data_IF_871303175884
#
_entry.id   IF_871303175884
#
_cell.length_a   1.000
_cell.length_b   1.000
_cell.length_c   1.000
_cell.angle_alpha   90.00
_cell.angle_beta   90.00
_cell.angle_gamma   90.00
#
_symmetry.space_group_name_H-M   'P 1'
#
loop_
_entity.id
_entity.type
_entity.pdbx_description
1 polymer ?
2 non-polymer ?
3 non-polymer ?
4 non-polymer ?
5 water ?
#
# COMPACT_ATOMS: atom_id res chain seq x y z
N UNK A 1 3.36 -21.52 -24.44
CA UNK A 1 4.54 -20.71 -24.88
C UNK A 1 4.50 -19.30 -24.29
N UNK A 2 3.69 -19.14 -23.24
CA UNK A 2 3.69 -17.90 -22.47
C UNK A 2 4.30 -18.15 -21.09
N UNK A 3 5.00 -19.28 -20.96
CA UNK A 3 6.00 -19.46 -19.92
C UNK A 3 7.14 -18.47 -20.17
N UNK A 4 7.20 -17.97 -21.41
CA UNK A 4 8.17 -16.96 -21.81
C UNK A 4 7.92 -15.64 -21.10
N UNK A 5 6.65 -15.25 -21.06
CA UNK A 5 6.27 -14.02 -20.38
C UNK A 5 6.51 -14.17 -18.88
N UNK A 6 6.19 -15.34 -18.34
CA UNK A 6 6.39 -15.62 -16.94
C UNK A 6 7.85 -15.36 -16.55
N UNK A 7 8.78 -15.82 -17.37
CA UNK A 7 10.20 -15.60 -17.09
C UNK A 7 10.56 -14.11 -17.13
N UNK A 8 9.97 -13.36 -18.06
CA UNK A 8 10.19 -11.92 -18.11
C UNK A 8 9.74 -11.24 -16.82
N UNK A 9 8.57 -11.64 -16.34
CA UNK A 9 8.03 -11.08 -15.10
C UNK A 9 8.96 -11.37 -13.95
N UNK A 10 9.39 -12.63 -13.84
CA UNK A 10 10.24 -13.06 -12.73
C UNK A 10 11.58 -12.33 -12.70
N UNK A 11 12.25 -12.21 -13.85
CA UNK A 11 13.56 -11.58 -13.85
C UNK A 11 13.46 -10.06 -13.58
N UNK A 12 12.38 -9.42 -14.05
CA UNK A 12 12.19 -8.02 -13.74
C UNK A 12 11.97 -7.89 -12.23
N UNK A 13 11.09 -8.71 -11.70
CA UNK A 13 10.81 -8.72 -10.27
C UNK A 13 12.09 -8.83 -9.45
N UNK A 14 12.95 -9.78 -9.82
CA UNK A 14 14.23 -9.95 -9.12
C UNK A 14 15.12 -8.72 -9.23
N UNK A 15 15.21 -8.19 -10.44
CA UNK A 15 15.87 -6.90 -10.69
C UNK A 15 15.46 -5.87 -9.65
N UNK A 16 14.16 -5.70 -9.49
CA UNK A 16 13.63 -4.67 -8.62
C UNK A 16 13.84 -5.02 -7.16
N UNK A 17 13.62 -6.29 -6.79
CA UNK A 17 13.73 -6.68 -5.39
C UNK A 17 15.15 -6.42 -4.87
N UNK A 18 16.12 -6.50 -5.75
CA UNK A 18 17.52 -6.36 -5.32
C UNK A 18 17.89 -4.93 -4.93
N UNK A 19 17.04 -3.99 -5.34
CA UNK A 19 17.28 -2.60 -5.02
C UNK A 19 16.62 -2.24 -3.71
N UNK A 20 17.42 -1.81 -2.71
CA UNK A 20 16.87 -1.54 -1.38
C UNK A 20 16.15 -0.19 -1.30
N UNK A 21 14.96 -0.13 -1.90
CA UNK A 21 14.25 1.12 -2.06
C UNK A 21 13.36 1.47 -0.86
N UNK A 22 13.97 1.61 0.31
CA UNK A 22 13.22 2.09 1.48
C UNK A 22 12.67 3.48 1.20
N UNK A 23 11.38 3.67 1.45
CA UNK A 23 10.68 4.93 1.17
C UNK A 23 11.51 6.11 1.67
N UNK A 24 11.65 7.18 0.87
CA UNK A 24 11.19 7.48 -0.50
C UNK A 24 12.23 7.23 -1.58
N UNK A 25 13.30 6.50 -1.28
CA UNK A 25 14.40 6.31 -2.22
C UNK A 25 14.12 5.21 -3.23
N UNK A 26 14.11 5.57 -4.51
CA UNK A 26 13.78 4.64 -5.60
C UNK A 26 14.89 3.63 -5.90
N UNK A 27 16.12 3.98 -5.50
CA UNK A 27 17.32 3.19 -5.80
C UNK A 27 17.37 2.66 -7.23
N UNK A 28 16.90 3.45 -8.19
CA UNK A 28 17.07 3.11 -9.59
C UNK A 28 16.01 2.22 -10.21
N UNK A 29 14.97 1.87 -9.46
CA UNK A 29 13.91 1.00 -9.97
C UNK A 29 13.20 1.60 -11.19
N UNK A 30 12.76 2.84 -11.06
CA UNK A 30 11.99 3.44 -12.15
C UNK A 30 12.84 3.68 -13.39
N UNK A 31 14.14 3.89 -13.20
CA UNK A 31 15.04 4.03 -14.34
C UNK A 31 15.03 2.76 -15.21
N UNK A 32 15.18 1.62 -14.56
CA UNK A 32 15.07 0.34 -15.24
C UNK A 32 13.74 0.26 -16.01
N UNK A 33 12.67 0.54 -15.30
CA UNK A 33 11.36 0.40 -15.88
C UNK A 33 11.20 1.34 -17.08
N UNK A 34 11.60 2.60 -16.89
CA UNK A 34 11.40 3.60 -17.92
C UNK A 34 12.22 3.27 -19.16
N UNK A 35 13.39 2.70 -18.95
CA UNK A 35 14.27 2.36 -20.05
C UNK A 35 13.61 1.31 -20.95
N UNK A 36 13.04 0.26 -20.37
CA UNK A 36 12.48 -0.79 -21.20
C UNK A 36 11.17 -0.35 -21.85
N UNK A 37 10.40 0.51 -21.18
CA UNK A 37 9.17 1.04 -21.77
C UNK A 37 9.47 2.00 -22.93
N UNK A 38 10.46 2.85 -22.75
CA UNK A 38 10.85 3.81 -23.80
C UNK A 38 11.23 3.09 -25.09
N UNK A 39 11.92 1.97 -24.96
CA UNK A 39 12.38 1.20 -26.13
C UNK A 39 11.21 0.65 -26.92
N UNK A 40 10.03 0.58 -26.29
CA UNK A 40 8.81 0.08 -26.93
C UNK A 40 7.86 1.21 -27.32
N UNK A 41 8.35 2.44 -27.28
CA UNK A 41 7.58 3.58 -27.75
C UNK A 41 6.70 4.28 -26.73
N UNK A 42 6.84 3.95 -25.45
CA UNK A 42 6.08 4.67 -24.42
C UNK A 42 6.64 6.08 -24.31
N UNK A 43 5.75 7.05 -24.13
CA UNK A 43 6.18 8.41 -23.80
C UNK A 43 6.50 8.46 -22.30
N UNK A 44 7.75 8.82 -21.97
CA UNK A 44 8.20 8.90 -20.59
C UNK A 44 8.09 10.33 -20.06
N UNK A 45 7.49 10.49 -18.88
CA UNK A 45 7.48 11.78 -18.19
C UNK A 45 7.83 11.63 -16.72
N UNK A 46 8.96 12.20 -16.33
CA UNK A 46 9.39 12.17 -14.94
C UNK A 46 8.71 13.29 -14.17
N UNK A 47 8.26 12.98 -12.95
CA UNK A 47 7.65 13.99 -12.11
C UNK A 47 8.23 13.90 -10.70
N UNK A 48 9.54 14.11 -10.57
CA UNK A 48 10.13 14.13 -9.24
C UNK A 48 9.62 15.32 -8.45
N UNK A 49 9.57 15.17 -7.13
CA UNK A 49 9.21 16.28 -6.27
C UNK A 49 9.82 16.03 -4.89
N UNK A 50 10.62 16.97 -4.43
CA UNK A 50 11.39 16.84 -3.20
C UNK A 50 12.22 15.57 -3.26
N UNK A 51 11.99 14.63 -2.34
CA UNK A 51 12.82 13.41 -2.31
C UNK A 51 12.12 12.22 -2.93
N UNK A 52 11.03 12.49 -3.66
CA UNK A 52 10.25 11.42 -4.21
C UNK A 52 10.37 11.42 -5.73
N UNK A 53 10.52 10.23 -6.29
CA UNK A 53 10.56 10.07 -7.74
C UNK A 53 9.25 9.45 -8.21
N UNK A 54 8.69 10.01 -9.28
CA UNK A 54 7.44 9.52 -9.86
C UNK A 54 7.59 9.39 -11.36
N UNK A 55 6.89 8.41 -11.93
CA UNK A 55 6.96 8.16 -13.34
C UNK A 55 5.56 8.07 -13.93
N UNK A 56 5.35 8.78 -15.03
CA UNK A 56 4.11 8.70 -15.81
C UNK A 56 4.49 8.31 -17.22
N UNK A 57 4.18 7.07 -17.57
CA UNK A 57 4.55 6.51 -18.86
C UNK A 57 3.29 6.12 -19.60
N UNK A 58 3.22 6.44 -20.89
CA UNK A 58 2.02 6.25 -21.70
C UNK A 58 2.34 5.65 -23.05
N UNK A 59 1.45 4.78 -23.52
CA UNK A 59 1.47 4.39 -24.92
C UNK A 59 0.07 4.57 -25.47
N UNK A 60 -0.06 5.43 -26.46
CA UNK A 60 -1.35 5.78 -27.02
C UNK A 60 -1.66 7.25 -26.76
N UNK A 61 -2.66 7.77 -27.46
CA UNK A 61 -2.96 9.20 -27.37
C UNK A 61 -4.40 9.52 -27.01
N UNK A 62 -5.27 8.52 -27.01
CA UNK A 62 -6.71 8.77 -26.88
C UNK A 62 -7.35 8.04 -25.69
N UNK A 63 -8.62 8.37 -25.42
CA UNK A 63 -9.39 7.64 -24.42
C UNK A 63 -9.87 6.32 -25.01
N UNK A 64 -10.22 5.35 -24.16
CA UNK A 64 -10.08 5.39 -22.70
C UNK A 64 -8.62 5.26 -22.26
N UNK A 65 -8.30 5.90 -21.14
CA UNK A 65 -6.98 5.79 -20.56
C UNK A 65 -7.03 4.78 -19.44
N UNK A 66 -6.28 3.69 -19.57
CA UNK A 66 -6.18 2.72 -18.48
C UNK A 66 -4.75 2.79 -17.93
N UNK A 67 -4.66 3.10 -16.64
CA UNK A 67 -3.39 3.24 -15.95
C UNK A 67 -3.18 2.09 -14.98
N UNK A 68 -2.00 1.46 -15.08
CA UNK A 68 -1.49 0.59 -14.03
C UNK A 68 -0.77 1.46 -13.01
N UNK A 69 -1.07 1.25 -11.74
CA UNK A 69 -0.50 2.05 -10.68
C UNK A 69 0.21 1.16 -9.67
N UNK A 70 1.33 1.64 -9.15
CA UNK A 70 2.05 0.86 -8.16
C UNK A 70 3.20 1.67 -7.60
N UNK A 71 3.93 1.04 -6.68
CA UNK A 71 5.02 1.72 -6.00
C UNK A 71 6.25 0.85 -5.95
N UNK A 72 7.40 1.51 -6.03
CA UNK A 72 8.70 0.87 -5.98
C UNK A 72 9.30 0.87 -4.59
N UNK A 73 8.77 1.68 -3.68
CA UNK A 73 9.34 1.65 -2.33
C UNK A 73 8.84 0.44 -1.53
N UNK A 74 9.61 0.10 -0.50
CA UNK A 74 9.30 -1.01 0.38
C UNK A 74 9.50 -0.61 1.82
N UNK A 75 8.86 -1.30 2.75
CA UNK A 75 9.04 -0.97 4.18
C UNK A 75 10.37 -1.55 4.66
N UNK A 76 10.92 -1.00 5.76
CA UNK A 76 12.19 -1.51 6.28
C UNK A 76 12.20 -3.02 6.52
N UNK A 77 13.39 -3.62 6.42
CA UNK A 77 13.55 -5.06 6.53
C UNK A 77 13.56 -5.53 7.99
N UNK A 78 14.28 -4.82 8.83
CA UNK A 78 14.59 -5.30 10.17
C UNK A 78 15.96 -5.95 10.10
N UNK A 79 16.45 -6.48 11.21
CA UNK A 79 17.76 -7.13 11.21
C UNK A 79 17.82 -8.20 10.14
N UNK A 80 18.76 -8.03 9.20
CA UNK A 80 18.95 -8.98 8.13
C UNK A 80 19.28 -10.37 8.64
N UNK A 81 19.66 -10.45 9.92
CA UNK A 81 19.93 -11.72 10.59
C UNK A 81 18.68 -12.55 10.83
N UNK A 82 17.55 -11.87 11.01
CA UNK A 82 16.27 -12.53 11.24
C UNK A 82 15.68 -13.15 9.97
N UNK A 83 16.33 -12.87 8.85
CA UNK A 83 15.87 -13.35 7.55
C UNK A 83 16.62 -14.62 7.12
N UNK A 84 15.87 -15.65 6.70
CA UNK A 84 16.48 -16.88 6.18
C UNK A 84 17.42 -16.57 5.02
N UNK A 85 16.93 -15.80 4.04
CA UNK A 85 17.75 -15.29 2.95
C UNK A 85 17.90 -13.79 3.12
N UNK A 86 19.00 -13.20 2.60
CA UNK A 86 19.10 -11.75 2.71
C UNK A 86 17.85 -11.06 2.15
N UNK A 87 17.38 -9.98 2.79
CA UNK A 87 16.08 -9.44 2.36
C UNK A 87 16.07 -8.93 0.92
N UNK A 88 17.23 -8.65 0.35
CA UNK A 88 17.28 -8.12 -1.02
C UNK A 88 17.97 -9.09 -1.95
N UNK A 89 17.98 -10.36 -1.55
CA UNK A 89 18.65 -11.42 -2.30
C UNK A 89 17.86 -11.82 -3.54
N UNK A 90 16.54 -11.78 -3.44
CA UNK A 90 15.70 -12.22 -4.55
C UNK A 90 15.96 -13.69 -4.87
N UNK A 91 16.18 -14.48 -3.84
CA UNK A 91 16.37 -15.93 -4.00
C UNK A 91 15.06 -16.62 -4.38
N UNK A 92 15.13 -17.58 -5.28
CA UNK A 92 13.99 -18.46 -5.56
C UNK A 92 14.23 -19.85 -4.99
N UNK A 93 13.42 -20.21 -4.00
CA UNK A 93 13.52 -21.49 -3.31
C UNK A 93 12.17 -22.23 -3.37
N UNK A 94 12.14 -23.37 -4.04
CA UNK A 94 10.93 -24.18 -4.10
C UNK A 94 9.74 -23.36 -4.61
N UNK A 95 9.95 -22.65 -5.72
CA UNK A 95 8.89 -21.91 -6.38
C UNK A 95 8.45 -20.63 -5.70
N UNK A 96 9.19 -20.18 -4.70
CA UNK A 96 8.87 -18.94 -4.00
C UNK A 96 9.99 -17.93 -4.14
N UNK A 97 9.66 -16.77 -4.67
CA UNK A 97 10.59 -15.65 -4.77
C UNK A 97 10.63 -14.86 -3.45
N UNK A 98 11.78 -14.89 -2.78
CA UNK A 98 11.95 -14.27 -1.47
C UNK A 98 12.59 -12.89 -1.53
N UNK A 99 12.07 -11.98 -0.72
CA UNK A 99 12.64 -10.66 -0.60
C UNK A 99 11.63 -9.63 -0.15
N UNK A 100 12.13 -8.60 0.51
CA UNK A 100 11.29 -7.46 0.85
C UNK A 100 10.81 -6.85 -0.45
N UNK A 101 9.50 -6.67 -0.57
CA UNK A 101 8.92 -6.11 -1.79
C UNK A 101 8.46 -7.15 -2.79
N UNK A 102 8.76 -8.42 -2.51
CA UNK A 102 8.37 -9.49 -3.41
C UNK A 102 6.86 -9.51 -3.63
N UNK A 103 6.12 -9.41 -2.53
CA UNK A 103 4.67 -9.41 -2.61
C UNK A 103 4.08 -8.00 -2.53
N UNK A 104 4.77 -7.08 -1.87
CA UNK A 104 4.29 -5.69 -1.76
C UNK A 104 5.37 -4.70 -2.18
N UNK A 105 5.50 -4.41 -3.47
CA UNK A 105 4.66 -4.96 -4.51
C UNK A 105 5.43 -5.10 -5.81
N UNK A 106 6.72 -5.39 -5.71
CA UNK A 106 7.58 -5.42 -6.89
C UNK A 106 7.23 -6.57 -7.84
N UNK A 107 6.75 -7.69 -7.28
CA UNK A 107 6.33 -8.80 -8.09
C UNK A 107 5.21 -8.40 -9.05
N UNK A 108 4.14 -7.87 -8.50
CA UNK A 108 3.01 -7.54 -9.36
C UNK A 108 3.29 -6.29 -10.19
N UNK A 109 4.18 -5.43 -9.71
CA UNK A 109 4.60 -4.28 -10.52
C UNK A 109 5.23 -4.78 -11.81
N UNK A 110 6.13 -5.76 -11.66
CA UNK A 110 6.75 -6.40 -12.80
C UNK A 110 5.73 -7.08 -13.72
N UNK A 111 4.75 -7.74 -13.12
CA UNK A 111 3.70 -8.39 -13.89
C UNK A 111 2.88 -7.38 -14.71
N UNK A 112 2.53 -6.24 -14.11
CA UNK A 112 1.76 -5.22 -14.80
C UNK A 112 2.58 -4.65 -15.97
N UNK A 113 3.86 -4.40 -15.72
CA UNK A 113 4.74 -3.83 -16.72
C UNK A 113 4.87 -4.76 -17.92
N UNK A 114 5.17 -6.03 -17.65
CA UNK A 114 5.27 -7.01 -18.74
C UNK A 114 3.94 -7.16 -19.48
N UNK A 115 2.82 -7.15 -18.76
CA UNK A 115 1.51 -7.26 -19.43
C UNK A 115 1.32 -6.09 -20.39
N UNK A 116 1.69 -4.89 -19.95
CA UNK A 116 1.55 -3.70 -20.77
C UNK A 116 2.48 -3.78 -21.99
N UNK A 117 3.72 -4.20 -21.75
CA UNK A 117 4.71 -4.33 -22.82
C UNK A 117 4.21 -5.31 -23.88
N UNK A 118 3.75 -6.48 -23.44
CA UNK A 118 3.34 -7.53 -24.37
C UNK A 118 2.08 -7.13 -25.14
N UNK A 119 1.14 -6.48 -24.48
CA UNK A 119 -0.07 -6.03 -25.14
C UNK A 119 0.27 -5.02 -26.23
N UNK A 120 1.07 -4.01 -25.87
CA UNK A 120 1.43 -2.97 -26.83
C UNK A 120 2.24 -3.54 -28.00
N UNK A 121 3.12 -4.51 -27.75
CA UNK A 121 3.87 -5.14 -28.84
C UNK A 121 2.94 -5.88 -29.80
N UNK A 122 1.96 -6.58 -29.23
CA UNK A 122 0.98 -7.33 -30.01
C UNK A 122 -0.01 -6.40 -30.74
N UNK A 123 -0.29 -5.24 -30.15
CA UNK A 123 -1.32 -4.33 -30.66
C UNK A 123 -0.82 -2.89 -30.76
N UNK A 124 0.14 -2.64 -31.67
CA UNK A 124 0.72 -1.29 -31.78
C UNK A 124 -0.32 -0.19 -32.02
N UNK A 125 -1.39 -0.48 -32.75
CA UNK A 125 -2.41 0.52 -33.03
C UNK A 125 -3.66 0.33 -32.18
N UNK A 126 -3.45 -0.08 -30.93
CA UNK A 126 -4.54 -0.30 -30.01
C UNK A 126 -5.36 0.96 -29.79
N UNK A 127 -6.63 0.77 -29.46
CA UNK A 127 -7.50 1.86 -29.02
C UNK A 127 -7.03 2.29 -27.64
N UNK A 128 -7.32 3.54 -27.29
CA UNK A 128 -7.05 4.02 -25.95
C UNK A 128 -5.59 4.25 -25.64
N UNK A 129 -5.31 4.46 -24.36
CA UNK A 129 -3.97 4.71 -23.85
C UNK A 129 -3.67 3.75 -22.72
N UNK A 130 -2.50 3.13 -22.79
CA UNK A 130 -2.01 2.30 -21.71
C UNK A 130 -0.93 3.06 -20.96
N UNK A 131 -1.12 3.25 -19.67
CA UNK A 131 -0.22 4.06 -18.88
C UNK A 131 0.27 3.35 -17.64
N UNK A 132 1.39 3.81 -17.13
CA UNK A 132 1.90 3.33 -15.85
C UNK A 132 2.22 4.51 -14.99
N UNK A 133 1.75 4.45 -13.75
CA UNK A 133 1.92 5.55 -12.82
C UNK A 133 2.61 4.98 -11.61
N UNK A 134 3.89 5.29 -11.47
CA UNK A 134 4.74 4.64 -10.50
C UNK A 134 5.40 5.67 -9.61
N UNK A 135 5.34 5.41 -8.31
CA UNK A 135 5.88 6.30 -7.30
C UNK A 135 6.87 5.58 -6.41
N UNK A 136 7.79 6.35 -5.81
CA UNK A 136 8.77 5.79 -4.88
C UNK A 136 8.41 6.07 -3.42
N UNK A 137 7.21 6.61 -3.16
CA UNK A 137 6.76 6.73 -1.77
C UNK A 137 5.27 6.51 -1.63
N UNK A 138 4.89 5.23 -1.50
CA UNK A 138 3.52 4.89 -1.15
C UNK A 138 3.41 4.49 0.31
N UNK A 139 4.51 4.01 0.88
CA UNK A 139 4.49 3.34 2.17
C UNK A 139 4.67 4.31 3.35
N UNK A 140 5.19 5.49 3.07
CA UNK A 140 5.54 6.42 4.14
C UNK A 140 4.59 7.61 4.15
N UNK A 141 5.13 8.83 4.15
CA UNK A 141 4.31 10.02 4.26
C UNK A 141 3.46 10.19 3.00
N UNK A 142 4.02 9.84 1.87
CA UNK A 142 3.28 9.83 0.62
C UNK A 142 2.70 11.21 0.28
N UNK A 143 3.41 12.28 0.63
CA UNK A 143 2.93 13.62 0.33
C UNK A 143 3.36 14.07 -1.07
N UNK A 144 4.40 13.45 -1.61
CA UNK A 144 5.01 13.88 -2.86
C UNK A 144 5.01 12.78 -3.93
N UNK A 145 4.16 11.78 -3.77
CA UNK A 145 4.12 10.65 -4.69
C UNK A 145 2.95 10.71 -5.64
N UNK A 146 2.12 9.68 -5.62
CA UNK A 146 1.03 9.56 -6.56
C UNK A 146 0.19 10.82 -6.56
N UNK A 147 0.03 11.43 -5.39
CA UNK A 147 -0.83 12.61 -5.30
C UNK A 147 -0.23 13.80 -6.06
N UNK A 148 1.09 13.87 -6.11
CA UNK A 148 1.76 14.88 -6.93
C UNK A 148 1.48 14.67 -8.43
N UNK A 149 1.53 13.42 -8.87
CA UNK A 149 1.23 13.10 -10.26
C UNK A 149 -0.22 13.46 -10.59
N UNK A 150 -1.13 13.06 -9.71
CA UNK A 150 -2.56 13.31 -9.91
C UNK A 150 -2.81 14.82 -10.05
N UNK A 151 -2.24 15.60 -9.14
CA UNK A 151 -2.38 17.05 -9.20
C UNK A 151 -1.85 17.64 -10.49
N UNK A 152 -0.70 17.17 -10.94
CA UNK A 152 -0.14 17.62 -12.20
C UNK A 152 -1.07 17.31 -13.37
N UNK A 153 -1.57 16.07 -13.46
CA UNK A 153 -2.46 15.68 -14.56
C UNK A 153 -3.76 16.49 -14.53
N UNK A 154 -4.34 16.65 -13.36
CA UNK A 154 -5.60 17.38 -13.26
C UNK A 154 -5.45 18.85 -13.66
N UNK A 155 -4.28 19.41 -13.39
CA UNK A 155 -4.09 20.82 -13.60
C UNK A 155 -4.04 21.13 -15.09
N UNK A 156 -3.71 20.12 -15.90
CA UNK A 156 -3.69 20.27 -17.36
C UNK A 156 -4.83 19.46 -18.03
N UNK A 157 -5.84 19.13 -17.23
CA UNK A 157 -7.00 18.32 -17.64
C UNK A 157 -6.65 17.06 -18.45
N UNK A 158 -5.62 16.33 -18.03
CA UNK A 158 -5.33 15.03 -18.61
C UNK A 158 -6.13 13.97 -17.84
N UNK A 159 -6.64 12.98 -18.56
CA UNK A 159 -7.65 12.09 -18.00
C UNK A 159 -7.09 10.70 -17.74
N UNK A 160 -7.61 10.08 -16.67
CA UNK A 160 -7.46 8.65 -16.44
C UNK A 160 -8.86 8.09 -16.33
N UNK A 161 -9.17 7.09 -17.14
CA UNK A 161 -10.52 6.51 -17.20
C UNK A 161 -10.65 5.37 -16.20
N UNK A 162 -9.64 4.50 -16.21
CA UNK A 162 -9.62 3.29 -15.42
C UNK A 162 -8.25 3.15 -14.82
N UNK A 163 -8.20 2.74 -13.56
CA UNK A 163 -6.90 2.50 -12.94
C UNK A 163 -6.90 1.16 -12.19
N UNK A 164 -5.96 0.31 -12.58
CA UNK A 164 -5.72 -0.96 -11.92
C UNK A 164 -4.50 -0.81 -11.01
N UNK A 165 -4.73 -0.94 -9.70
CA UNK A 165 -3.66 -0.85 -8.72
C UNK A 165 -3.20 -2.26 -8.38
N UNK A 166 -1.92 -2.55 -8.59
CA UNK A 166 -1.38 -3.89 -8.39
C UNK A 166 -0.98 -4.30 -6.98
N UNK A 167 -1.57 -3.68 -5.97
CA UNK A 167 -1.34 -4.12 -4.59
C UNK A 167 -1.83 -5.57 -4.39
N UNK A 168 -1.18 -6.32 -3.48
CA UNK A 168 -1.57 -7.73 -3.25
C UNK A 168 -2.93 -7.93 -2.59
N UNK A 169 -3.95 -8.20 -3.40
CA UNK A 169 -5.33 -8.29 -2.91
C UNK A 169 -5.75 -9.67 -2.47
N UNK A 170 -5.04 -10.70 -2.95
CA UNK A 170 -5.47 -12.09 -2.78
C UNK A 170 -5.23 -12.59 -1.36
N UNK A 171 -6.20 -13.34 -0.81
CA UNK A 171 -6.15 -13.80 0.58
C UNK A 171 -5.54 -15.19 0.78
N UNK A 172 -6.11 -16.21 0.15
CA UNK A 172 -5.63 -17.59 0.30
C UNK A 172 -5.18 -18.20 -1.03
N UNK A 173 -5.89 -17.85 -2.09
CA UNK A 173 -5.54 -18.28 -3.45
C UNK A 173 -5.55 -17.08 -4.37
N UNK A 174 -4.61 -17.03 -5.31
CA UNK A 174 -4.56 -15.94 -6.28
C UNK A 174 -5.91 -15.75 -6.96
N UNK A 175 -6.38 -14.52 -7.01
CA UNK A 175 -7.63 -14.23 -7.69
C UNK A 175 -8.87 -14.33 -6.83
N UNK A 176 -8.73 -14.65 -5.55
CA UNK A 176 -9.95 -14.86 -4.74
C UNK A 176 -10.57 -13.54 -4.30
N UNK A 177 -9.81 -12.44 -4.40
CA UNK A 177 -10.25 -11.11 -3.99
C UNK A 177 -9.72 -10.01 -4.90
N UNK A 178 -10.60 -9.06 -5.26
CA UNK A 178 -10.18 -7.79 -5.82
C UNK A 178 -10.71 -6.71 -4.89
N UNK A 179 -10.12 -5.52 -4.94
CA UNK A 179 -10.57 -4.45 -4.04
C UNK A 179 -11.18 -3.26 -4.78
N UNK A 180 -12.38 -2.89 -4.34
CA UNK A 180 -13.16 -1.82 -4.92
C UNK A 180 -13.21 -0.61 -3.99
N UNK A 181 -12.40 -0.61 -2.94
CA UNK A 181 -12.36 0.49 -2.00
C UNK A 181 -11.46 0.16 -0.81
N UNK A 182 -11.24 1.12 0.08
CA UNK A 182 -10.38 0.93 1.24
C UNK A 182 -10.89 1.73 2.42
N UNK A 183 -10.60 1.24 3.62
CA UNK A 183 -10.84 1.98 4.83
C UNK A 183 -9.90 3.18 4.88
N UNK A 184 -10.23 4.15 5.73
CA UNK A 184 -9.36 5.28 5.98
C UNK A 184 -8.22 4.89 6.88
N UNK A 185 -7.26 5.78 7.05
CA UNK A 185 -6.14 5.54 7.94
C UNK A 185 -5.77 6.84 8.64
N UNK A 186 -5.74 6.79 9.97
CA UNK A 186 -5.37 7.94 10.77
C UNK A 186 -4.49 7.48 11.92
N UNK A 187 -3.45 8.26 12.19
CA UNK A 187 -2.46 7.93 13.19
C UNK A 187 -2.42 9.01 14.26
N UNK A 188 -2.40 8.57 15.51
CA UNK A 188 -2.21 9.46 16.64
C UNK A 188 -0.81 9.28 17.24
N UNK A 189 -0.14 10.40 17.46
CA UNK A 189 1.15 10.42 18.13
C UNK A 189 0.92 11.12 19.46
N UNK A 190 0.88 10.31 20.50
CA UNK A 190 0.38 10.69 21.83
C UNK A 190 1.53 10.72 22.83
N UNK A 191 1.65 11.84 23.54
CA UNK A 191 2.66 12.00 24.58
C UNK A 191 1.98 12.31 25.91
N UNK A 192 2.13 11.40 26.85
CA UNK A 192 1.56 11.53 28.17
C UNK A 192 2.66 11.99 29.11
N UNK A 193 2.39 13.04 29.86
CA UNK A 193 3.40 13.66 30.71
C UNK A 193 3.29 13.15 32.13
N UNK A 194 4.43 12.79 32.68
CA UNK A 194 4.51 12.44 34.08
C UNK A 194 5.51 13.37 34.71
N UNK A 195 6.17 12.92 35.77
CA UNK A 195 7.22 13.70 36.40
C UNK A 195 8.38 12.77 36.66
N UNK A 196 9.56 13.15 36.16
CA UNK A 196 10.76 12.34 36.31
C UNK A 196 11.22 12.31 37.75
N UNK A 197 11.80 11.19 38.16
CA UNK A 197 12.36 11.14 39.48
C UNK A 197 13.00 9.82 39.77
N UNK A 198 13.16 9.59 41.05
CA UNK A 198 13.83 8.42 41.55
C UNK A 198 12.81 7.31 41.76
N UNK A 199 13.12 6.15 41.21
CA UNK A 199 12.29 4.96 41.27
C UNK A 199 11.89 4.60 42.71
N UNK A 200 12.79 4.82 43.67
CA UNK A 200 12.55 4.49 45.08
C UNK A 200 11.87 5.62 45.84
N UNK A 201 11.56 6.72 45.16
CA UNK A 201 10.79 7.82 45.73
C UNK A 201 9.63 8.17 44.80
N UNK A 202 8.78 7.18 44.51
CA UNK A 202 7.73 7.40 43.51
C UNK A 202 6.71 8.44 43.94
N UNK A 203 6.62 8.69 45.23
CA UNK A 203 5.66 9.64 45.73
C UNK A 203 6.07 11.09 45.43
N UNK A 204 7.34 11.28 45.05
CA UNK A 204 7.83 12.61 44.67
C UNK A 204 7.85 12.78 43.15
N UNK A 205 7.32 11.78 42.46
CA UNK A 205 7.34 11.77 41.00
C UNK A 205 5.99 11.34 40.49
N UNK A 206 5.88 11.15 39.18
CA UNK A 206 4.67 10.58 38.60
C UNK A 206 5.02 9.76 37.38
N UNK A 207 4.87 8.44 37.49
CA UNK A 207 5.24 7.52 36.42
C UNK A 207 4.16 7.45 35.37
N UNK A 208 4.44 7.97 34.15
CA UNK A 208 3.38 8.01 33.15
C UNK A 208 2.99 6.63 32.61
N UNK A 209 3.88 5.65 32.72
CA UNK A 209 3.54 4.31 32.29
C UNK A 209 2.47 3.74 33.20
N UNK A 210 2.66 3.90 34.51
CA UNK A 210 1.66 3.44 35.46
C UNK A 210 0.36 4.23 35.28
N UNK A 211 0.44 5.54 35.10
CA UNK A 211 -0.78 6.33 35.03
C UNK A 211 -1.59 5.96 33.80
N UNK A 212 -0.92 5.57 32.72
CA UNK A 212 -1.60 5.34 31.44
C UNK A 212 -1.95 3.87 31.18
N UNK A 213 -1.59 2.97 32.09
CA UNK A 213 -1.79 1.55 31.85
C UNK A 213 -3.27 1.20 31.56
N UNK A 214 -4.19 1.73 32.35
CA UNK A 214 -5.60 1.40 32.14
C UNK A 214 -6.11 1.94 30.80
N UNK A 215 -5.71 3.17 30.51
CA UNK A 215 -6.02 3.82 29.24
C UNK A 215 -5.55 2.97 28.07
N UNK A 216 -4.32 2.48 28.16
CA UNK A 216 -3.74 1.69 27.09
C UNK A 216 -4.56 0.43 26.83
N UNK A 217 -4.95 -0.23 27.92
CA UNK A 217 -5.76 -1.43 27.84
C UNK A 217 -7.14 -1.13 27.26
N UNK A 218 -7.77 -0.02 27.67
CA UNK A 218 -9.07 0.39 27.11
C UNK A 218 -8.97 0.75 25.63
N UNK A 219 -7.91 1.46 25.28
CA UNK A 219 -7.72 1.90 23.89
C UNK A 219 -7.60 0.71 22.94
N UNK A 220 -6.93 -0.34 23.38
CA UNK A 220 -6.68 -1.48 22.50
C UNK A 220 -7.87 -2.42 22.42
N UNK A 221 -8.82 -2.29 23.34
CA UNK A 221 -10.00 -3.16 23.34
C UNK A 221 -11.31 -2.46 22.99
N UNK A 222 -11.28 -1.13 22.86
CA UNK A 222 -12.50 -0.41 22.59
C UNK A 222 -13.05 -0.80 21.22
N UNK A 223 -14.35 -1.06 21.15
CA UNK A 223 -14.99 -1.42 19.89
C UNK A 223 -15.55 -0.19 19.20
N UNK A 224 -14.87 0.24 18.14
CA UNK A 224 -15.24 1.45 17.40
C UNK A 224 -16.55 1.28 16.68
N UNK A 225 -16.70 0.14 16.02
CA UNK A 225 -17.92 -0.18 15.32
C UNK A 225 -17.86 -1.64 14.92
N UNK A 226 -18.88 -2.11 14.21
CA UNK A 226 -18.89 -3.47 13.71
C UNK A 226 -18.90 -3.51 12.18
N UNK A 227 -18.31 -2.51 11.55
CA UNK A 227 -18.31 -2.48 10.10
C UNK A 227 -19.70 -2.19 9.57
N UNK A 228 -19.86 -2.31 8.26
CA UNK A 228 -21.17 -2.19 7.65
C UNK A 228 -21.15 -2.94 6.33
N UNK A 229 -22.12 -2.69 5.47
CA UNK A 229 -22.27 -3.47 4.25
C UNK A 229 -21.11 -3.23 3.29
N UNK A 230 -20.39 -2.14 3.49
CA UNK A 230 -19.40 -1.69 2.52
C UNK A 230 -17.95 -1.89 2.97
N UNK A 231 -17.76 -2.03 4.28
CA UNK A 231 -16.42 -2.13 4.87
C UNK A 231 -16.40 -3.11 6.04
N UNK A 232 -15.23 -3.73 6.28
CA UNK A 232 -15.02 -4.44 7.55
C UNK A 232 -14.90 -3.45 8.71
N UNK A 233 -14.89 -3.95 9.94
CA UNK A 233 -14.85 -2.98 11.05
C UNK A 233 -13.55 -2.18 11.16
N UNK A 234 -13.69 -1.03 11.79
CA UNK A 234 -12.55 -0.21 12.20
C UNK A 234 -11.64 -1.00 13.14
N UNK A 235 -10.33 -0.84 12.97
CA UNK A 235 -9.38 -1.53 13.84
C UNK A 235 -8.25 -0.60 14.25
N UNK A 236 -7.91 -0.67 15.53
CA UNK A 236 -6.84 0.15 16.10
C UNK A 236 -5.66 -0.74 16.45
N UNK A 237 -4.47 -0.27 16.09
CA UNK A 237 -3.23 -0.97 16.42
C UNK A 237 -2.21 0.01 16.98
N UNK A 238 -1.59 -0.33 18.09
CA UNK A 238 -0.45 0.42 18.58
C UNK A 238 0.83 -0.05 17.88
N UNK A 239 1.44 0.86 17.15
CA UNK A 239 2.62 0.56 16.37
C UNK A 239 3.91 0.78 17.14
N UNK A 240 3.92 1.79 18.02
CA UNK A 240 5.14 2.16 18.75
C UNK A 240 4.80 2.63 20.14
N UNK A 241 5.66 2.30 21.10
CA UNK A 241 5.47 2.75 22.47
C UNK A 241 6.86 2.86 23.08
N UNK A 242 7.14 4.02 23.69
CA UNK A 242 8.47 4.29 24.23
C UNK A 242 8.37 5.18 25.45
N UNK A 243 9.06 4.77 26.50
CA UNK A 243 9.32 5.65 27.63
C UNK A 243 10.59 5.19 28.31
N UNK A 244 11.37 6.14 28.80
CA UNK A 244 12.50 5.77 29.61
C UNK A 244 13.83 6.26 29.10
N UNK A 245 14.72 6.45 30.07
CA UNK A 245 16.04 7.03 29.87
C UNK A 245 17.12 5.96 29.71
N UNK A 246 16.72 4.68 29.72
CA UNK A 246 17.65 3.56 29.72
C UNK A 246 18.13 3.17 31.11
N UNK A 247 18.00 4.07 32.08
CA UNK A 247 18.37 3.80 33.46
C UNK A 247 17.28 3.03 34.17
N UNK A 248 17.65 2.14 35.09
CA UNK A 248 16.65 1.36 35.81
C UNK A 248 16.24 1.99 37.14
N UNK A 249 16.81 3.15 37.48
CA UNK A 249 16.47 3.75 38.77
C UNK A 249 15.97 5.17 38.62
N UNK A 250 15.45 5.47 37.43
CA UNK A 250 14.86 6.75 37.13
C UNK A 250 13.47 6.53 36.52
N UNK A 251 12.49 7.24 37.08
CA UNK A 251 11.13 7.24 36.57
C UNK A 251 11.08 8.20 35.38
N UNK A 252 10.56 7.76 34.23
CA UNK A 252 10.59 8.65 33.06
C UNK A 252 9.58 9.78 33.13
N UNK A 253 9.88 10.88 32.45
CA UNK A 253 8.99 12.04 32.45
C UNK A 253 7.81 11.86 31.49
N UNK A 254 8.00 11.07 30.44
CA UNK A 254 7.05 11.05 29.33
C UNK A 254 6.89 9.66 28.76
N UNK A 255 5.66 9.34 28.34
CA UNK A 255 5.36 8.09 27.62
C UNK A 255 4.85 8.43 26.23
N UNK A 256 5.47 7.83 25.21
CA UNK A 256 5.04 8.04 23.84
C UNK A 256 4.27 6.82 23.35
N UNK A 257 3.10 7.06 22.77
CA UNK A 257 2.30 6.01 22.17
C UNK A 257 1.95 6.43 20.75
N UNK A 258 2.31 5.62 19.77
CA UNK A 258 1.83 5.87 18.39
C UNK A 258 0.85 4.77 18.01
N UNK A 259 -0.37 5.18 17.62
CA UNK A 259 -1.38 4.20 17.27
C UNK A 259 -2.06 4.61 15.98
N UNK A 260 -2.54 3.61 15.27
CA UNK A 260 -3.14 3.82 13.98
C UNK A 260 -4.50 3.16 13.94
N UNK A 261 -5.45 3.80 13.26
CA UNK A 261 -6.74 3.18 13.02
C UNK A 261 -6.96 3.07 11.52
N UNK A 262 -7.36 1.88 11.10
CA UNK A 262 -7.91 1.71 9.77
C UNK A 262 -9.41 1.70 9.96
N UNK A 263 -10.09 2.72 9.47
CA UNK A 263 -11.48 2.93 9.84
C UNK A 263 -12.47 2.95 8.70
N UNK A 264 -13.65 2.42 8.99
CA UNK A 264 -14.75 2.44 8.05
C UNK A 264 -15.69 3.60 8.35
N UNK A 265 -16.74 3.73 7.53
CA UNK A 265 -17.58 4.92 7.53
C UNK A 265 -18.58 5.01 8.67
N UNK A 266 -18.59 3.98 9.52
CA UNK A 266 -19.34 4.01 10.78
C UNK A 266 -18.79 5.08 11.71
N UNK A 267 -17.50 5.40 11.55
CA UNK A 267 -16.90 6.53 12.24
C UNK A 267 -16.26 7.50 11.25
N UNK A 268 -15.68 8.55 11.79
CA UNK A 268 -14.99 9.55 11.00
C UNK A 268 -13.70 9.91 11.72
N UNK A 269 -12.84 10.69 11.06
CA UNK A 269 -11.63 11.16 11.71
C UNK A 269 -12.00 12.02 12.90
N UNK A 270 -13.07 12.80 12.80
CA UNK A 270 -13.44 13.67 13.91
C UNK A 270 -14.01 12.88 15.10
N UNK A 271 -14.82 11.87 14.83
CA UNK A 271 -15.33 11.01 15.88
C UNK A 271 -14.18 10.31 16.61
N UNK A 272 -13.19 9.83 15.85
CA UNK A 272 -12.04 9.15 16.46
C UNK A 272 -11.27 10.11 17.39
N UNK A 273 -10.99 11.32 16.91
CA UNK A 273 -10.25 12.29 17.72
C UNK A 273 -10.98 12.67 19.00
N UNK A 274 -12.29 12.81 18.89
CA UNK A 274 -13.09 13.21 20.04
C UNK A 274 -13.16 12.09 21.09
N UNK A 275 -13.32 10.84 20.64
CA UNK A 275 -13.37 9.71 21.56
C UNK A 275 -12.05 9.50 22.30
N UNK A 276 -10.94 9.62 21.60
CA UNK A 276 -9.65 9.44 22.25
C UNK A 276 -9.45 10.55 23.29
N UNK A 277 -9.87 11.77 22.97
CA UNK A 277 -9.76 12.89 23.89
C UNK A 277 -10.58 12.60 25.14
N UNK A 278 -11.77 12.06 24.90
CA UNK A 278 -12.66 11.69 25.99
C UNK A 278 -12.10 10.56 26.87
N UNK A 279 -11.39 9.60 26.27
CA UNK A 279 -10.77 8.55 27.07
C UNK A 279 -9.64 9.10 27.93
N UNK A 280 -8.85 9.99 27.35
CA UNK A 280 -7.74 10.57 28.08
C UNK A 280 -8.24 11.38 29.28
N UNK A 281 -9.30 12.17 29.06
CA UNK A 281 -9.92 12.96 30.13
C UNK A 281 -10.46 12.06 31.24
N UNK A 282 -11.18 11.03 30.85
CA UNK A 282 -11.73 10.06 31.80
C UNK A 282 -10.65 9.47 32.72
N UNK A 283 -9.45 9.30 32.19
CA UNK A 283 -8.34 8.75 32.96
C UNK A 283 -7.44 9.83 33.55
N UNK A 284 -7.91 11.08 33.50
CA UNK A 284 -7.21 12.22 34.07
C UNK A 284 -5.74 12.31 33.67
N UNK A 285 -5.46 12.12 32.39
CA UNK A 285 -4.09 12.13 31.88
C UNK A 285 -3.72 13.47 31.27
N UNK A 286 -2.51 13.93 31.57
CA UNK A 286 -1.97 15.13 30.94
C UNK A 286 -1.23 14.70 29.70
N UNK A 287 -1.55 15.32 28.57
CA UNK A 287 -1.01 14.83 27.31
C UNK A 287 -0.92 15.91 26.26
N UNK A 288 -0.21 15.59 25.19
CA UNK A 288 -0.39 16.30 23.95
C UNK A 288 -0.47 15.22 22.87
N UNK A 289 -1.22 15.51 21.82
CA UNK A 289 -1.43 14.53 20.76
C UNK A 289 -1.31 15.24 19.42
N UNK A 290 -0.68 14.57 18.47
CA UNK A 290 -0.57 15.04 17.10
C UNK A 290 -1.24 14.01 16.20
N UNK A 291 -2.28 14.44 15.48
CA UNK A 291 -3.00 13.55 14.58
C UNK A 291 -2.53 13.72 13.14
N UNK A 292 -2.47 12.60 12.44
CA UNK A 292 -2.05 12.58 11.06
C UNK A 292 -2.98 11.70 10.24
N UNK A 293 -3.81 12.34 9.43
CA UNK A 293 -4.75 11.63 8.57
C UNK A 293 -4.10 11.24 7.26
N UNK A 294 -3.96 9.96 6.96
CA UNK A 294 -3.36 9.54 5.69
C UNK A 294 -4.37 9.46 4.57
N UNK A 295 -5.60 9.08 4.92
CA UNK A 295 -6.69 9.12 3.95
C UNK A 295 -8.01 8.72 4.58
N UNK A 296 -9.10 9.02 3.88
CA UNK A 296 -10.43 8.69 4.33
C UNK A 296 -10.92 7.44 3.60
N UNK A 297 -12.00 6.81 4.10
CA UNK A 297 -12.54 5.64 3.43
C UNK A 297 -12.88 6.02 2.01
N UNK A 298 -12.83 5.08 1.09
CA UNK A 298 -13.11 5.37 -0.30
C UNK A 298 -13.74 4.15 -0.93
N UNK A 299 -14.71 4.39 -1.79
CA UNK A 299 -15.36 3.34 -2.53
C UNK A 299 -15.41 3.75 -3.96
N UNK A 300 -15.12 2.81 -4.85
CA UNK A 300 -15.19 3.03 -6.28
C UNK A 300 -16.64 2.97 -6.77
N UNK A 301 -16.92 3.60 -7.90
CA UNK A 301 -18.16 3.34 -8.61
C UNK A 301 -17.89 2.22 -9.62
N UNK A 302 -18.47 1.04 -9.41
CA UNK A 302 -18.11 -0.09 -10.25
C UNK A 302 -18.56 0.10 -11.70
N UNK A 303 -17.79 -0.45 -12.62
CA UNK A 303 -18.11 -0.30 -14.04
C UNK A 303 -17.28 -1.28 -14.83
N UNK A 304 -16.81 -0.84 -16.00
CA UNK A 304 -16.19 -1.75 -16.94
C UNK A 304 -14.87 -2.30 -16.43
N UNK A 305 -14.15 -1.55 -15.61
CA UNK A 305 -12.90 -2.10 -15.08
C UNK A 305 -13.17 -3.26 -14.12
N UNK A 306 -14.07 -3.11 -13.15
CA UNK A 306 -14.35 -4.22 -12.25
C UNK A 306 -14.80 -5.44 -13.07
N UNK A 307 -15.67 -5.20 -14.04
CA UNK A 307 -16.13 -6.26 -14.93
C UNK A 307 -14.96 -6.93 -15.64
N UNK A 308 -14.06 -6.13 -16.20
CA UNK A 308 -12.94 -6.64 -17.00
C UNK A 308 -11.96 -7.47 -16.19
N UNK A 309 -11.62 -7.02 -14.99
CA UNK A 309 -10.68 -7.77 -14.15
C UNK A 309 -11.36 -9.01 -13.56
N UNK A 310 -12.63 -8.90 -13.19
CA UNK A 310 -13.35 -10.05 -12.65
C UNK A 310 -13.40 -11.15 -13.72
N UNK A 311 -13.74 -10.75 -14.94
CA UNK A 311 -13.80 -11.69 -16.06
C UNK A 311 -12.43 -12.24 -16.40
N UNK A 312 -11.39 -11.40 -16.38
CA UNK A 312 -10.04 -11.86 -16.69
C UNK A 312 -9.57 -12.94 -15.72
N UNK A 313 -9.86 -12.76 -14.44
CA UNK A 313 -9.51 -13.77 -13.43
C UNK A 313 -10.28 -15.07 -13.69
N UNK A 314 -11.57 -14.97 -13.93
CA UNK A 314 -12.38 -16.16 -14.26
C UNK A 314 -11.80 -16.89 -15.47
N UNK A 315 -11.52 -16.13 -16.51
CA UNK A 315 -11.06 -16.67 -17.80
C UNK A 315 -9.68 -17.31 -17.70
N UNK A 316 -8.86 -16.82 -16.78
CA UNK A 316 -7.47 -17.26 -16.70
C UNK A 316 -7.28 -18.37 -15.67
N UNK A 317 -7.89 -18.25 -14.50
CA UNK A 317 -7.68 -19.25 -13.47
C UNK A 317 -8.97 -19.87 -12.91
N UNK A 318 -10.12 -19.51 -13.47
CA UNK A 318 -11.33 -20.26 -13.24
C UNK A 318 -12.15 -19.92 -12.02
N UNK A 319 -11.69 -18.98 -11.20
CA UNK A 319 -12.53 -18.56 -10.08
C UNK A 319 -12.98 -17.12 -10.21
N UNK A 320 -14.02 -16.82 -9.45
CA UNK A 320 -14.62 -15.50 -9.40
C UNK A 320 -14.13 -14.77 -8.16
N UNK A 321 -13.45 -13.62 -8.32
CA UNK A 321 -13.03 -12.89 -7.12
C UNK A 321 -14.20 -12.26 -6.38
N UNK A 322 -14.08 -12.20 -5.06
CA UNK A 322 -15.02 -11.42 -4.26
C UNK A 322 -14.51 -9.99 -4.23
N UNK A 323 -15.39 -9.01 -4.38
CA UNK A 323 -14.97 -7.62 -4.27
C UNK A 323 -14.99 -7.23 -2.79
N UNK A 324 -13.86 -6.78 -2.26
CA UNK A 324 -13.79 -6.44 -0.83
C UNK A 324 -13.09 -5.10 -0.62
N UNK A 325 -13.07 -4.62 0.62
CA UNK A 325 -12.49 -3.32 0.92
C UNK A 325 -11.59 -3.34 2.16
N UNK A 326 -11.13 -4.53 2.56
CA UNK A 326 -10.32 -4.69 3.75
C UNK A 326 -8.83 -4.47 3.51
N UNK A 327 -8.03 -4.86 4.49
CA UNK A 327 -6.60 -4.70 4.39
C UNK A 327 -6.22 -3.26 4.60
N UNK A 328 -5.13 -2.84 3.98
CA UNK A 328 -4.59 -1.50 4.18
C UNK A 328 -5.26 -0.51 3.27
N UNK A 329 -4.48 0.49 2.87
CA UNK A 329 -4.94 1.52 1.96
C UNK A 329 -4.06 1.43 0.70
N UNK A 330 -4.30 2.30 -0.28
CA UNK A 330 -3.45 2.35 -1.49
C UNK A 330 -3.53 3.70 -2.14
N UNK A 331 -2.70 3.95 -3.14
CA UNK A 331 -2.73 5.24 -3.83
C UNK A 331 -3.95 5.37 -4.73
N UNK A 332 -4.74 4.31 -4.83
CA UNK A 332 -5.99 4.35 -5.56
C UNK A 332 -6.86 5.54 -5.21
N UNK A 333 -6.89 5.89 -3.93
CA UNK A 333 -7.78 6.95 -3.47
C UNK A 333 -7.42 8.30 -4.09
N UNK A 334 -6.13 8.51 -4.33
CA UNK A 334 -5.69 9.72 -5.01
C UNK A 334 -6.13 9.73 -6.47
N UNK A 335 -5.96 8.59 -7.13
CA UNK A 335 -6.26 8.49 -8.54
C UNK A 335 -7.79 8.63 -8.78
N UNK A 336 -8.58 8.20 -7.80
CA UNK A 336 -10.03 8.40 -7.85
C UNK A 336 -10.42 9.87 -8.00
N UNK A 337 -9.61 10.78 -7.46
CA UNK A 337 -9.87 12.22 -7.60
C UNK A 337 -10.00 12.68 -9.03
N UNK A 338 -9.48 11.90 -9.97
CA UNK A 338 -9.57 12.25 -11.37
C UNK A 338 -10.86 11.78 -12.03
N UNK A 339 -11.71 11.09 -11.26
CA UNK A 339 -12.93 10.54 -11.83
C UNK A 339 -12.75 9.11 -12.35
N UNK A 340 -11.56 8.58 -12.19
CA UNK A 340 -11.25 7.25 -12.67
C UNK A 340 -11.93 6.17 -11.82
N UNK A 341 -12.36 5.09 -12.46
CA UNK A 341 -12.75 3.88 -11.75
C UNK A 341 -11.46 3.19 -11.29
N UNK A 342 -11.42 2.85 -10.02
CA UNK A 342 -10.22 2.26 -9.41
C UNK A 342 -10.53 0.90 -8.80
N UNK A 343 -9.77 -0.10 -9.21
CA UNK A 343 -9.95 -1.46 -8.72
C UNK A 343 -8.54 -2.00 -8.52
N UNK A 344 -8.34 -2.80 -7.48
CA UNK A 344 -7.05 -3.37 -7.19
C UNK A 344 -7.04 -4.88 -7.30
N UNK A 345 -5.96 -5.41 -7.86
CA UNK A 345 -5.75 -6.83 -7.88
C UNK A 345 -4.27 -7.17 -7.86
N UNK A 346 -3.92 -8.20 -7.09
CA UNK A 346 -2.55 -8.64 -7.02
C UNK A 346 -2.43 -9.95 -6.27
N UNK A 347 -1.18 -10.36 -5.98
CA UNK A 347 -0.90 -11.66 -5.34
C UNK A 347 -1.22 -11.70 -3.84
N UNK A 348 -0.88 -12.83 -3.22
CA UNK A 348 -1.18 -13.07 -1.80
C UNK A 348 -0.58 -12.00 -0.88
N UNK A 349 -1.35 -11.52 0.08
CA UNK A 349 -0.86 -10.49 1.00
C UNK A 349 -0.38 -11.05 2.33
N UNK A 350 -0.30 -12.36 2.44
CA UNK A 350 -0.08 -13.00 3.72
C UNK A 350 1.28 -12.70 4.35
N UNK A 351 2.28 -12.35 3.54
CA UNK A 351 3.62 -12.09 4.08
C UNK A 351 4.05 -10.60 3.99
N UNK A 352 3.14 -9.71 3.62
CA UNK A 352 3.59 -8.35 3.42
C UNK A 352 3.93 -7.69 4.77
N UNK A 353 5.00 -6.89 4.75
CA UNK A 353 5.54 -6.20 5.94
C UNK A 353 6.09 -7.18 6.98
N UNK A 354 6.21 -8.44 6.62
CA UNK A 354 6.75 -9.45 7.54
C UNK A 354 8.17 -9.84 7.19
N UNK A 355 8.84 -10.47 8.14
CA UNK A 355 10.13 -11.08 7.88
C UNK A 355 9.91 -12.22 6.90
N UNK A 356 10.86 -12.45 6.01
CA UNK A 356 10.76 -13.54 5.05
C UNK A 356 9.61 -13.38 4.08
N UNK A 357 9.30 -12.12 3.74
CA UNK A 357 8.32 -11.82 2.70
C UNK A 357 8.68 -12.61 1.43
N UNK A 358 7.67 -13.16 0.78
CA UNK A 358 7.92 -13.87 -0.47
C UNK A 358 6.67 -13.94 -1.33
N UNK A 359 6.84 -14.38 -2.57
CA UNK A 359 5.70 -14.56 -3.46
C UNK A 359 5.92 -15.74 -4.39
N UNK A 360 4.85 -16.46 -4.70
CA UNK A 360 4.88 -17.56 -5.63
C UNK A 360 5.22 -17.11 -7.05
N UNK A 361 6.18 -17.78 -7.69
CA UNK A 361 6.56 -17.35 -9.04
C UNK A 361 5.49 -17.83 -10.03
N UNK A 362 4.83 -18.95 -9.75
CA UNK A 362 3.70 -19.35 -10.58
C UNK A 362 2.59 -18.28 -10.55
N UNK A 363 2.32 -17.74 -9.37
CA UNK A 363 1.33 -16.67 -9.23
C UNK A 363 1.73 -15.41 -9.99
N UNK A 364 3.01 -15.03 -9.94
CA UNK A 364 3.45 -13.87 -10.69
C UNK A 364 3.18 -14.06 -12.19
N UNK A 365 3.39 -15.28 -12.68
CA UNK A 365 3.15 -15.58 -14.09
C UNK A 365 1.68 -15.44 -14.45
N UNK A 366 0.83 -15.98 -13.59
CA UNK A 366 -0.60 -15.89 -13.85
C UNK A 366 -1.07 -14.45 -13.70
N UNK A 367 -0.44 -13.67 -12.82
CA UNK A 367 -0.77 -12.25 -12.70
C UNK A 367 -0.53 -11.54 -14.02
N UNK A 368 0.60 -11.80 -14.64
CA UNK A 368 0.90 -11.23 -15.95
C UNK A 368 -0.18 -11.56 -16.96
N UNK A 369 -0.63 -12.81 -16.96
CA UNK A 369 -1.66 -13.24 -17.88
C UNK A 369 -2.99 -12.54 -17.58
N UNK A 370 -3.28 -12.37 -16.29
CA UNK A 370 -4.53 -11.75 -15.89
C UNK A 370 -4.56 -10.26 -16.28
N UNK A 371 -3.47 -9.55 -16.00
CA UNK A 371 -3.39 -8.13 -16.36
C UNK A 371 -3.49 -7.93 -17.88
N UNK A 372 -2.90 -8.85 -18.63
CA UNK A 372 -2.97 -8.81 -20.10
C UNK A 372 -4.42 -9.03 -20.57
N UNK A 373 -5.07 -10.04 -20.03
CA UNK A 373 -6.44 -10.33 -20.42
C UNK A 373 -7.34 -9.15 -20.04
N UNK A 374 -7.04 -8.50 -18.92
CA UNK A 374 -7.86 -7.37 -18.48
C UNK A 374 -7.84 -6.29 -19.57
N UNK A 375 -6.66 -6.04 -20.13
CA UNK A 375 -6.49 -5.02 -21.18
C UNK A 375 -7.30 -5.36 -22.41
N UNK A 376 -7.21 -6.61 -22.83
CA UNK A 376 -8.03 -7.09 -23.94
C UNK A 376 -9.51 -6.88 -23.67
N UNK A 377 -9.96 -7.23 -22.47
CA UNK A 377 -11.37 -7.10 -22.11
C UNK A 377 -11.83 -5.66 -22.18
N UNK A 378 -10.96 -4.74 -21.76
CA UNK A 378 -11.29 -3.32 -21.71
C UNK A 378 -11.26 -2.65 -23.07
N UNK A 379 -10.25 -2.97 -23.87
CA UNK A 379 -9.98 -2.24 -25.08
C UNK A 379 -10.49 -2.94 -26.36
N UNK A 380 -10.79 -4.23 -26.27
CA UNK A 380 -11.13 -5.03 -27.46
C UNK A 380 -12.44 -5.81 -27.27
X LIG B 1 0.54 -1.63 1.33
X LIG B 1 0.73 -1.89 2.54
X LIG B 1 1.35 -0.98 0.65
X LIG B 1 -0.72 -2.14 0.67
X LIG B 1 -1.69 -2.64 1.74
X LIG B 1 -2.72 -3.54 1.11
X LIG B 1 -3.66 -3.96 1.81
X LIG B 1 -2.59 -3.84 -0.10
X LIG B 1 -1.18 -1.34 0.10
X LIG B 1 -0.47 -2.95 -0.02
X LIG B 1 -2.18 -1.79 2.21
X LIG B 1 -1.15 -3.19 2.51
X LIG C 1 -0.73 5.38 6.54
X LIG C 1 0.14 6.01 5.45
X LIG C 1 0.95 4.94 4.72
X LIG C 1 0.01 3.87 4.18
X LIG C 1 0.73 2.76 3.44
X LIG C 1 -0.35 1.75 3.04
X LIG C 1 -0.73 0.87 4.19
X LIG C 1 -0.28 5.32 7.72
X LIG C 1 -1.87 4.92 6.23
X LIG C 1 0.04 0.71 5.19
X LIG C 1 -1.82 0.32 4.06
X LIG C 1 1.07 6.99 5.99
X LIG C 1 0.13 0.86 2.06
X LIG C 1 1.78 6.71 6.66
X LIG C 1 -0.52 6.50 4.72
X LIG C 1 1.51 5.40 3.90
X LIG C 1 1.66 4.49 5.41
X LIG C 1 -0.55 3.44 5.01
X LIG C 1 -0.71 4.34 3.51
X LIG C 1 1.23 3.16 2.54
X LIG C 1 1.47 2.29 4.08
X LIG C 1 -1.23 2.29 2.68
X LIG C 1 1.00 7.95 5.71
X LIG C 1 -0.33 0.82 1.15
X LIG C 1 0.92 0.26 2.24
X LIG D 1 1.96 -1.73 -1.51
X LIG E 1 2.97 -2.01 2.21
#
# INVERSE_FOLDING_TARGET
>A
ASNAMKEKVVSLAQDLIRRPSISPNDEGCQQIIAERLEKLGFQIEWMPFNDTLNLWAKHGTSEPVIAFAGHTDVVPTGDENQWSSPPFSAEIIDGMLYGRGAADMKGSLAAMIVAAEEYVKANPNHKGTIALLITSDEEATAKDGTIHVVETLMARDEKITYCMVGEPSSAKNLGDVVKNGRRGSITGNLYIQGIQGHVAYPHLAENPIHKAALFLQELTTYQWDKGNEFFPPTSLQIANIHAGTGSNNVIPAELYIQFNLRYCTEVTDEIIKQKVAEMLEKHNLKYRIEWNLSGKPFLTKPGKLLDSITSAIEETIGITPKAETGGGTSDGRFIALMGAEVVEFGPLNSTIHKVNECVSVEDLGKCGEIYHKMLVNLLD
>B hetero
1 SIN C1 O1 O2 C2 C3 C4 O3 O4 H21 H22 H31 H32
>C hetero
1 API C CA C3 C4 C5 C6 C7 O OXT O3 O4 N N6 H2 HA H31 H32 H41 H42 H51 H52 H6 H HN61 HN62
>D hetero
1 ZN ZN
>E hetero
1 ZN ZN
#
